data_IF_081356266070
#
_entry.id   IF_081356266070
#
_cell.length_a   1.000
_cell.length_b   1.000
_cell.length_c   1.000
_cell.angle_alpha   90.00
_cell.angle_beta   90.00
_cell.angle_gamma   90.00
#
_symmetry.space_group_name_H-M   'P 1'
#
loop_
_entity.id
_entity.type
_entity.pdbx_description
1 polymer ?
#
# COMPACT_ATOMS: atom_id res chain seq x y z
N UNK A 1 -2.41 21.09 12.22
CA UNK A 1 -0.91 21.88 12.46
C UNK A 1 0.26 21.04 12.35
N UNK A 2 0.77 20.37 11.57
CA UNK A 2 2.18 20.15 11.36
C UNK A 2 3.33 20.78 12.09
N UNK A 3 4.15 20.60 13.00
CA UNK A 3 5.41 20.91 14.08
C UNK A 3 6.00 20.95 12.89
N UNK A 4 6.48 22.36 12.51
CA UNK A 4 7.78 22.24 11.48
C UNK A 4 9.20 22.14 12.18
N UNK A 5 9.77 20.70 11.85
CA UNK A 5 10.94 20.46 12.36
C UNK A 5 10.97 19.12 12.43
N UNK A 6 10.36 18.40 12.54
CA UNK A 6 10.08 16.44 12.78
C UNK A 6 10.69 15.91 10.91
N UNK A 7 11.82 15.83 11.38
CA UNK A 7 12.13 15.21 9.88
C UNK A 7 12.01 13.51 10.25
N UNK A 8 10.72 13.00 10.37
CA UNK A 8 10.99 11.38 10.56
C UNK A 8 10.78 10.68 9.04
N UNK A 9 12.03 10.82 8.56
CA UNK A 9 12.12 9.67 7.10
C UNK A 9 12.06 8.28 7.75
N UNK A 10 11.52 7.22 6.97
CA UNK A 10 11.15 6.15 7.69
C UNK A 10 11.40 5.04 5.65
N UNK A 11 12.93 4.37 6.11
CA UNK A 11 13.52 3.36 5.17
C UNK A 11 12.92 2.09 5.60
N UNK A 12 12.63 1.03 4.56
CA UNK A 12 12.66 -0.68 4.57
C UNK A 12 13.65 -1.61 4.13
N UNK A 13 14.24 -2.36 4.56
CA UNK A 13 14.88 -3.60 3.64
C UNK A 13 14.92 -4.44 3.65
N UNK A 14 14.86 -5.36 2.49
CA UNK A 14 14.54 -6.76 1.73
C UNK A 14 14.99 -6.92 0.18
N UNK A 15 15.74 -5.64 -0.39
CA UNK A 15 15.43 -4.95 -1.30
C UNK A 15 15.43 -3.63 -0.82
N UNK A 16 15.66 -2.58 -1.93
CA UNK A 16 15.84 -1.14 -1.25
C UNK A 16 15.36 -0.42 -0.79
N UNK A 17 15.79 0.00 0.76
CA UNK A 17 14.95 0.41 1.67
C UNK A 17 13.72 1.38 1.19
N UNK A 18 12.83 0.89 1.56
CA UNK A 18 11.64 1.65 1.39
C UNK A 18 11.37 3.26 2.30
N UNK A 19 11.81 4.26 1.22
CA UNK A 19 12.02 5.40 2.14
C UNK A 19 10.16 5.81 1.84
N UNK A 20 9.83 6.28 2.94
CA UNK A 20 8.46 6.70 2.97
C UNK A 20 7.62 8.58 2.61
N UNK A 21 9.05 9.02 2.26
CA UNK A 21 8.57 10.33 1.91
C UNK A 21 8.80 10.38 0.44
N UNK A 22 9.93 9.66 -0.20
CA UNK A 22 9.39 8.91 -1.61
C UNK A 22 8.43 8.37 -1.77
N UNK A 23 7.31 8.87 -2.72
CA UNK A 23 6.69 7.91 -3.35
C UNK A 23 6.77 6.82 -4.05
N UNK A 24 7.86 6.48 -4.67
CA UNK A 24 7.71 5.27 -5.10
C UNK A 24 8.28 4.57 -4.82
N UNK A 25 8.89 4.66 -3.33
CA UNK A 25 9.69 3.25 -2.45
C UNK A 25 8.74 3.24 -1.21
N UNK A 26 7.23 3.10 -1.08
CA UNK A 26 6.77 2.69 0.16
C UNK A 26 6.03 1.41 -0.82
N UNK A 27 6.91 0.36 -0.90
CA UNK A 27 6.32 -0.78 -1.59
C UNK A 27 7.00 -1.82 -1.11
N UNK A 28 5.97 -2.76 -0.79
CA UNK A 28 6.49 -4.24 -0.26
C UNK A 28 5.57 -5.41 -0.49
N UNK A 29 6.51 -7.02 -1.35
CA UNK A 29 5.20 -7.47 -0.79
C UNK A 29 5.24 -8.29 0.29
N UNK A 30 3.94 -8.79 0.12
CA UNK A 30 3.57 -10.04 1.07
C UNK A 30 4.07 -11.03 1.65
N UNK A 31 4.50 -11.00 2.85
CA UNK A 31 5.69 -12.07 3.29
C UNK A 31 6.97 -11.33 3.52
N UNK A 32 7.21 -10.59 3.13
CA UNK A 32 8.41 -9.54 3.17
C UNK A 32 8.22 -8.88 4.44
N UNK A 33 9.31 -9.06 5.14
CA UNK A 33 9.85 -7.74 6.44
C UNK A 33 9.97 -6.45 5.25
N UNK A 34 8.84 -5.24 6.18
CA UNK A 34 9.15 -4.17 5.87
C UNK A 34 10.59 -3.23 6.88
N UNK A 35 11.90 -3.06 6.98
CA UNK A 35 12.36 -2.07 8.19
C UNK A 35 11.63 -0.89 8.18
N UNK A 36 12.10 -0.34 8.97
CA UNK A 36 11.70 1.36 9.14
C UNK A 36 12.36 2.28 10.30
N UNK A 37 13.70 2.83 9.38
CA UNK A 37 14.59 3.72 10.36
C UNK A 37 13.86 5.16 9.64
N UNK A 38 14.37 5.88 11.01
CA UNK A 38 14.17 7.59 11.05
C UNK A 38 14.99 7.70 11.87
N UNK A 39 15.41 8.97 12.05
CA UNK A 39 15.63 10.20 12.99
C UNK A 39 14.49 10.85 14.21
N UNK A 40 14.88 10.70 15.36
CA UNK A 40 14.11 11.73 16.04
C UNK A 40 14.76 13.02 16.84
N UNK A 41 15.07 14.24 15.78
CA UNK A 41 15.84 15.20 16.10
C UNK A 41 15.50 15.54 17.42
N UNK A 42 16.11 16.13 18.38
CA UNK A 42 16.16 16.93 19.75
C UNK A 42 15.95 15.92 20.89
N UNK A 43 16.04 14.69 20.60
CA UNK A 43 15.72 13.86 21.78
C UNK A 43 17.19 12.70 22.39
N UNK A 44 17.47 13.05 23.93
CA UNK A 44 18.62 12.62 24.51
C UNK A 44 18.39 10.91 24.00
N UNK A 45 20.05 10.57 23.61
CA UNK A 45 19.97 9.06 23.43
C UNK A 45 19.02 8.17 24.15
N UNK A 46 18.88 7.04 23.99
CA UNK A 46 18.05 6.19 24.41
C UNK A 46 16.63 6.37 25.18
N UNK A 47 15.76 6.96 24.01
CA UNK A 47 14.74 7.09 23.97
C UNK A 47 13.54 6.31 22.71
N UNK A 48 12.59 5.58 23.36
CA UNK A 48 12.09 4.47 22.74
C UNK A 48 10.55 5.02 21.72
N UNK A 49 10.77 4.67 21.06
CA UNK A 49 9.88 4.87 19.56
C UNK A 49 9.26 3.24 19.70
N UNK A 50 8.13 3.71 18.86
CA UNK A 50 7.02 2.68 18.71
C UNK A 50 6.33 2.54 17.32
N UNK A 51 6.68 1.80 16.53
CA UNK A 51 5.96 1.19 15.41
C UNK A 51 4.75 0.81 15.26
N UNK A 52 3.81 1.40 14.86
CA UNK A 52 2.71 1.49 14.81
C UNK A 52 1.79 1.11 13.68
N UNK A 53 0.91 -0.21 13.36
CA UNK A 53 -0.19 0.01 12.28
C UNK A 53 -1.63 -0.59 12.24
N UNK A 54 -2.31 0.82 11.68
CA UNK A 54 -3.35 0.55 11.86
C UNK A 54 -4.44 -0.80 10.89
N UNK A 55 -4.95 -1.25 12.14
CA UNK A 55 -5.96 -2.23 11.70
C UNK A 55 -7.12 -2.40 12.54
N UNK A 56 -8.27 -2.66 11.81
CA UNK A 56 -9.68 -2.95 12.85
C UNK A 56 -9.76 -1.77 13.99
N UNK A 57 -10.03 -0.80 12.85
CA UNK A 57 -10.19 0.86 13.56
C UNK A 57 -9.52 1.23 14.42
N UNK A 58 -8.42 0.39 14.97
CA UNK A 58 -7.39 0.89 15.82
C UNK A 58 -5.72 0.99 15.37
N UNK A 59 -4.72 2.13 16.14
CA UNK A 59 -3.29 1.46 16.08
C UNK A 59 -3.10 0.55 16.66
N UNK A 60 -2.69 -0.96 16.22
CA UNK A 60 -1.66 -2.01 16.77
C UNK A 60 0.24 -1.41 17.05
N UNK A 61 1.10 -1.60 17.99
CA UNK A 61 2.00 -1.77 18.07
C UNK A 61 2.49 -3.15 17.29
N UNK A 62 3.39 -2.60 16.32
CA UNK A 62 3.90 -3.99 15.46
C UNK A 62 5.68 -4.51 15.73
N UNK A 63 6.15 -3.17 16.42
CA UNK A 63 7.79 -3.14 16.87
C UNK A 63 7.80 -2.21 17.58
N UNK A 64 9.16 -2.38 18.16
CA UNK A 64 9.54 -0.71 19.22
C UNK A 64 11.29 -0.84 19.20
N UNK A 65 11.83 0.52 19.27
CA UNK A 65 13.17 0.51 19.15
C UNK A 65 13.70 1.67 20.10
N UNK A 66 15.00 1.83 20.47
CA UNK A 66 15.43 2.31 21.23
C UNK A 66 16.22 3.31 20.45
N UNK A 67 15.58 4.80 20.38
CA UNK A 67 17.02 5.74 20.08
C UNK A 67 18.47 5.56 20.33
N UNK A 68 19.49 5.63 18.77
CA UNK A 68 21.06 5.39 19.16
C UNK A 68 21.22 7.18 19.86
N UNK A 69 22.78 7.42 20.13
CA UNK A 69 23.74 8.77 20.27
C UNK A 69 23.11 9.96 19.52
N UNK A 70 22.50 9.29 18.28
CA UNK A 70 22.16 10.54 16.96
C UNK A 70 20.62 10.48 16.79
N UNK A 71 19.66 9.99 17.82
CA UNK A 71 18.48 9.72 17.68
C UNK A 71 18.30 9.10 16.46
N UNK A 72 18.61 8.13 16.50
CA UNK A 72 18.46 7.03 14.77
C UNK A 72 17.26 5.93 15.66
N UNK A 73 16.83 5.18 14.66
CA UNK A 73 15.88 3.87 15.13
C UNK A 73 15.77 3.43 13.81
N UNK A 74 15.53 2.02 13.91
CA UNK A 74 15.21 0.75 12.90
C UNK A 74 14.74 -0.39 13.69
N UNK A 75 13.59 -0.13 13.26
CA UNK A 75 12.16 -1.06 13.37
C UNK A 75 11.87 -2.00 12.11
N UNK A 76 11.35 -2.90 12.69
CA UNK A 76 10.88 -4.08 11.44
C UNK A 76 9.32 -4.43 11.76
N UNK A 77 8.64 -4.92 10.43
CA UNK A 77 7.48 -5.31 10.66
C UNK A 77 7.22 -5.96 9.15
N UNK A 78 6.62 -7.00 9.52
CA UNK A 78 6.32 -8.11 8.33
C UNK A 78 4.02 -7.73 8.33
N UNK A 79 3.74 -7.53 7.61
CA UNK A 79 2.43 -7.40 7.47
C UNK A 79 1.70 -8.73 7.01
N UNK A 80 0.49 -9.21 7.96
CA UNK A 80 -0.03 -10.07 7.57
C UNK A 80 -0.90 -10.23 6.46
N UNK A 81 -1.45 -8.95 5.38
CA UNK A 81 -2.16 -8.98 4.74
C UNK A 81 -1.56 -8.08 3.60
N UNK A 82 -1.79 -8.34 2.21
CA UNK A 82 -1.57 -7.52 1.16
C UNK A 82 -2.88 -5.83 1.40
N UNK A 83 -2.62 -4.77 0.91
CA UNK A 83 -3.32 -3.46 1.28
C UNK A 83 -2.31 -2.76 1.25
N UNK A 84 -3.43 -1.62 1.56
CA UNK A 84 -2.93 0.08 1.84
C UNK A 84 -2.85 -0.10 3.42
N UNK A 85 -1.57 -0.25 3.99
CA UNK A 85 -1.34 -0.08 5.46
C UNK A 85 -0.93 1.14 5.92
N UNK A 86 -1.67 2.04 7.05
CA UNK A 86 -1.48 3.13 7.94
C UNK A 86 -0.31 2.46 8.23
N UNK A 87 0.84 3.15 8.62
CA UNK A 87 1.75 2.89 9.47
C UNK A 87 2.57 4.63 10.48
N UNK A 88 2.61 4.47 11.68
CA UNK A 88 2.96 5.93 12.39
C UNK A 88 4.13 5.25 13.10
N UNK A 89 5.07 6.22 13.65
CA UNK A 89 6.19 5.81 14.71
C UNK A 89 5.99 6.70 15.78
N UNK A 90 5.33 6.04 17.16
CA UNK A 90 4.93 7.48 18.18
C UNK A 90 5.80 7.30 18.91
N UNK A 91 6.54 8.53 19.71
CA UNK A 91 7.17 8.41 20.82
C UNK A 91 6.28 7.98 22.00
N UNK A 92 7.22 7.25 23.04
CA UNK A 92 6.51 7.42 23.91
C UNK A 92 6.96 7.92 25.58
N UNK A 93 7.47 9.59 25.05
CA UNK A 93 7.45 9.90 26.18
C UNK A 93 6.92 10.79 27.16
N UNK A 94 6.50 10.39 28.05
CA UNK A 94 4.64 11.12 28.96
C UNK A 94 4.98 12.58 28.61
N UNK A 95 6.00 13.27 28.85
CA UNK A 95 5.87 14.70 28.82
C UNK A 95 6.00 15.20 27.35
N UNK A 96 5.94 15.16 26.14
CA UNK A 96 5.52 15.21 24.94
C UNK A 96 4.04 15.44 24.25
N UNK A 97 3.88 16.42 24.55
CA UNK A 97 2.05 16.76 23.61
C UNK A 97 2.63 16.40 22.35
N UNK A 98 3.96 16.17 21.68
CA UNK A 98 3.94 16.32 20.37
C UNK A 98 3.41 15.09 20.07
N UNK A 99 2.67 15.32 18.72
CA UNK A 99 1.54 14.29 17.72
C UNK A 99 2.81 12.84 17.37
N UNK A 100 1.98 11.66 16.81
CA UNK A 100 2.90 10.74 16.57
C UNK A 100 3.26 11.63 15.04
N UNK A 101 4.69 10.95 14.61
CA UNK A 101 4.84 11.18 13.26
C UNK A 101 4.25 10.61 12.40
N UNK A 102 4.37 11.51 11.09
CA UNK A 102 3.54 11.76 10.43
C UNK A 102 2.77 9.89 9.93
N UNK A 103 1.27 9.88 9.70
CA UNK A 103 1.01 9.12 9.19
C UNK A 103 1.68 8.13 7.50
N UNK A 104 2.26 7.49 7.65
CA UNK A 104 2.35 7.08 6.01
C UNK A 104 2.01 5.84 5.85
N UNK A 105 1.45 5.67 4.15
CA UNK A 105 0.81 4.49 3.62
C UNK A 105 1.95 3.87 2.76
N UNK A 106 1.69 2.60 3.46
CA UNK A 106 2.64 1.41 3.31
C UNK A 106 2.11 0.14 2.07
N UNK A 107 2.13 0.37 0.46
CA UNK A 107 1.73 -0.96 -0.17
C UNK A 107 1.68 -2.23 -0.17
N UNK A 108 1.51 -2.84 0.36
CA UNK A 108 1.49 -4.72 0.62
C UNK A 108 0.92 -5.11 -0.33
N UNK A 109 1.70 -5.72 -1.68
CA UNK A 109 1.36 -6.42 -3.04
C UNK A 109 1.62 -7.38 -2.76
N UNK A 110 1.00 -8.26 -3.60
CA UNK A 110 0.60 -9.92 -3.95
C UNK A 110 0.68 -10.53 -4.95
N UNK A 111 1.36 -11.18 -5.35
CA UNK A 111 1.36 -11.41 -6.92
C UNK A 111 -0.22 -12.07 -7.22
N UNK A 112 -0.49 -11.86 -8.35
CA UNK A 112 -2.26 -12.00 -8.57
C UNK A 112 -1.81 -12.38 -10.13
N UNK A 113 -2.69 -13.23 -10.48
CA UNK A 113 -2.78 -13.63 -12.25
C UNK A 113 -4.66 -12.53 -12.52
N UNK A 114 -3.79 -11.96 -13.48
CA UNK A 114 -4.64 -10.91 -14.35
C UNK A 114 -5.44 -11.33 -15.47
N UNK A 115 -6.20 -11.32 -16.23
CA UNK A 115 -6.72 -11.31 -17.31
C UNK A 115 -7.20 -9.66 -17.88
N UNK A 116 -7.87 -9.26 -18.74
CA UNK A 116 -8.38 -8.10 -19.15
C UNK A 116 -10.09 -8.30 -19.84
N UNK A 117 -10.57 -7.40 -20.21
CA UNK A 117 -12.10 -7.57 -20.74
C UNK A 117 -12.35 -6.01 -21.34
N UNK A 118 -12.79 -6.02 -22.58
CA UNK A 118 -12.79 -4.83 -23.48
C UNK A 118 -14.29 -5.08 -24.36
N UNK A 119 -14.24 -4.58 -25.78
CA UNK A 119 -15.09 -4.26 -26.56
C UNK A 119 -16.44 -4.71 -26.75
N UNK A 120 -16.50 -6.09 -26.40
CA UNK A 120 -17.67 -7.38 -26.80
C UNK A 120 -18.56 -6.24 -25.49
N UNK A 121 -18.40 -5.69 -24.23
CA UNK A 121 -18.79 -5.50 -22.99
C UNK A 121 -19.64 -3.63 -23.60
N UNK A 122 -18.68 -3.11 -23.86
CA UNK A 122 -19.24 -1.48 -24.13
C UNK A 122 -20.85 -1.34 -24.21
N UNK A 123 -21.07 -0.80 -23.56
CA UNK A 123 -22.66 -0.15 -23.50
C UNK A 123 -23.47 -0.65 -22.47
N UNK A 124 -23.09 -1.93 -21.84
CA UNK A 124 -23.36 -2.65 -21.01
C UNK A 124 -23.51 -2.19 -19.35
N UNK A 125 -24.59 -2.80 -18.69
CA UNK A 125 -24.34 -2.24 -17.67
C UNK A 125 -22.98 -2.83 -16.42
N UNK A 126 -21.89 -2.77 -15.81
CA UNK A 126 -21.16 -3.81 -14.77
C UNK A 126 -21.89 -4.36 -13.62
N UNK A 127 -21.95 -5.19 -12.98
CA UNK A 127 -22.47 -5.08 -11.86
C UNK A 127 -22.06 -4.74 -10.46
N UNK A 128 -21.09 -3.75 -10.69
CA UNK A 128 -21.19 -2.64 -9.44
C UNK A 128 -21.75 -1.21 -10.36
N UNK A 129 -22.68 -1.37 -11.65
CA UNK A 129 -24.02 -0.88 -11.64
C UNK A 129 -23.39 0.66 -12.58
N UNK A 130 -22.07 1.34 -12.79
CA UNK A 130 -21.66 2.15 -14.11
C UNK A 130 -22.15 1.40 -15.34
N UNK A 131 -22.44 2.26 -16.59
CA UNK A 131 -22.05 2.06 -17.54
C UNK A 131 -20.38 1.25 -18.15
N UNK A 132 -20.36 0.14 -18.85
CA UNK A 132 -18.89 -0.11 -19.40
C UNK A 132 -18.46 0.67 -20.70
N UNK A 133 -17.17 1.27 -20.75
CA UNK A 133 -17.09 2.43 -21.71
C UNK A 133 -15.42 2.02 -21.97
N UNK A 134 -14.71 2.28 -23.02
CA UNK A 134 -13.82 2.27 -23.67
C UNK A 134 -12.94 3.20 -22.72
N UNK A 135 -13.44 3.76 -21.87
CA UNK A 135 -12.52 4.96 -20.94
C UNK A 135 -12.31 4.43 -19.16
N UNK A 136 -13.90 3.64 -19.56
CA UNK A 136 -13.38 2.62 -17.77
C UNK A 136 -12.18 2.25 -17.18
N UNK A 137 -12.04 2.83 -16.31
CA UNK A 137 -10.69 2.76 -15.20
C UNK A 137 -10.60 1.79 -14.39
N UNK A 138 -10.75 0.83 -13.72
CA UNK A 138 -10.83 0.04 -12.89
C UNK A 138 -10.37 -1.53 -13.12
N UNK A 139 -10.93 -2.63 -12.18
CA UNK A 139 -10.39 -4.47 -12.06
C UNK A 139 -12.29 -4.78 -12.27
N UNK A 140 -12.68 -5.82 -12.59
CA UNK A 140 -13.09 -7.08 -11.98
C UNK A 140 -12.70 -7.36 -11.03
N UNK A 141 -13.30 -7.85 -9.92
CA UNK A 141 -12.94 -8.97 -8.86
C UNK A 141 -14.19 -9.67 -8.60
N UNK A 142 -14.17 -11.28 -7.93
CA UNK A 142 -15.49 -12.05 -7.52
C UNK A 142 -15.74 -11.66 -6.54
N UNK A 143 -15.19 -11.43 -5.24
CA UNK A 143 -16.01 -10.80 -3.72
C UNK A 143 -15.02 -9.70 -3.48
N UNK A 144 -14.35 -9.11 -3.57
CA UNK A 144 -14.29 -7.63 -3.40
C UNK A 144 -15.18 -6.64 -3.55
N UNK A 145 -15.59 -5.69 -2.63
CA UNK A 145 -16.88 -4.84 -2.19
C UNK A 145 -16.65 -3.91 -3.74
N UNK A 146 -17.91 -3.35 -4.27
CA UNK A 146 -17.65 -2.34 -6.15
C UNK A 146 -16.76 -1.35 -5.02
N UNK A 147 -16.26 -0.40 -5.50
CA UNK A 147 -15.48 0.66 -5.02
C UNK A 147 -14.30 0.52 -4.69
N UNK A 148 -13.88 -0.49 -4.13
CA UNK A 148 -12.91 -1.15 -3.04
C UNK A 148 -11.87 -0.95 -4.41
N UNK A 149 -10.31 -0.02 -3.20
CA UNK A 149 -9.56 0.29 -4.14
C UNK A 149 -8.30 -0.83 -3.91
N UNK A 150 -8.09 -0.79 -5.26
CA UNK A 150 -6.97 -1.87 -5.44
C UNK A 150 -5.35 -0.86 -6.34
N UNK A 151 -4.10 -0.74 -5.92
CA UNK A 151 -3.47 -0.96 -6.93
C UNK A 151 -2.64 -1.46 -7.41
N UNK A 152 -3.26 -1.99 -8.66
CA UNK A 152 -2.02 -2.65 -9.63
C UNK A 152 -0.82 -2.44 -10.25
N UNK A 153 0.27 -3.38 -10.16
CA UNK A 153 1.32 -2.61 -10.79
C UNK A 153 1.69 -4.07 -11.66
N UNK A 154 2.13 -3.71 -13.08
CA UNK A 154 2.61 -4.32 -14.33
C UNK A 154 3.77 -3.69 -14.68
N UNK A 155 4.87 -4.81 -15.68
CA UNK A 155 5.35 -3.84 -15.90
C UNK A 155 6.31 -2.24 -15.61
N UNK A 156 6.53 -2.20 -14.46
CA UNK A 156 7.00 -1.05 -14.45
C UNK A 156 6.35 0.31 -13.91
N UNK A 157 5.16 -0.10 -14.66
CA UNK A 157 3.99 0.66 -14.27
C UNK A 157 2.59 0.65 -13.10
N UNK A 158 1.95 1.15 -12.65
CA UNK A 158 1.12 1.05 -11.58
C UNK A 158 -0.22 2.28 -11.44
N UNK A 159 -0.95 1.67 -11.48
CA UNK A 159 -2.39 2.31 -11.08
C UNK A 159 -3.07 1.82 -9.79
N UNK A 160 -3.97 2.98 -9.24
CA UNK A 160 -4.80 2.73 -8.03
C UNK A 160 -6.16 3.41 -8.23
N UNK A 161 -7.00 2.18 -8.51
CA UNK A 161 -8.48 1.99 -9.44
C UNK A 161 -9.35 1.94 -8.32
N UNK A 162 -10.72 1.39 -8.87
CA UNK A 162 -11.50 0.70 -8.01
C UNK A 162 -11.97 -0.73 -8.66
N UNK A 163 -12.46 -1.21 -7.82
CA UNK A 163 -13.37 -2.79 -7.83
C UNK A 163 -14.85 -1.92 -8.85
N UNK A 164 -14.63 -2.14 -10.18
CA UNK A 164 -16.12 -1.51 -11.37
C UNK A 164 -16.63 -2.79 -11.90
N UNK A 165 -16.45 -4.41 -11.44
CA UNK A 165 -17.32 -5.44 -12.24
C UNK A 165 -16.78 -6.46 -11.47
N UNK A 166 -17.73 -7.60 -11.51
CA UNK A 166 -17.53 -9.13 -11.13
C UNK A 166 -16.78 -9.90 -12.06
N UNK A 167 -16.13 -11.03 -11.44
CA UNK A 167 -15.29 -11.69 -12.07
C UNK A 167 -13.97 -11.57 -12.21
N UNK A 168 -13.02 -12.40 -12.25
CA UNK A 168 -13.33 -13.57 -13.87
C UNK A 168 -13.69 -14.35 -13.08
N UNK A 169 -14.72 -15.34 -13.67
CA UNK A 169 -15.44 -16.41 -13.51
C UNK A 169 -14.54 -17.64 -13.93
N UNK A 170 -13.36 -17.48 -14.74
CA UNK A 170 -12.44 -18.04 -15.21
C UNK A 170 -11.31 -18.69 -14.01
N UNK A 171 -11.31 -19.97 -13.91
CA UNK A 171 -9.96 -20.38 -12.40
C UNK A 171 -8.92 -20.12 -12.69
N UNK A 172 -8.28 -19.75 -11.50
CA UNK A 172 -6.96 -19.47 -11.29
C UNK A 172 -6.52 -17.67 -11.60
N UNK A 173 -7.56 -17.28 -12.52
CA UNK A 173 -7.52 -15.97 -12.02
C UNK A 173 -7.91 -14.92 -10.78
N UNK A 174 -7.22 -13.82 -10.75
CA UNK A 174 -7.91 -13.07 -9.85
C UNK A 174 -8.19 -11.65 -10.27
N UNK A 175 -8.05 -11.24 -11.08
CA UNK A 175 -8.31 -9.49 -11.89
C UNK A 175 -8.73 -9.63 -13.06
N UNK A 176 -9.74 -9.44 -13.20
CA UNK A 176 -9.82 -8.65 -15.03
C UNK A 176 -9.53 -7.29 -15.03
N UNK A 177 -8.61 -7.27 -15.43
CA UNK A 177 -8.54 -5.30 -15.85
C UNK A 177 -9.71 -4.81 -17.01
N UNK A 178 -9.86 -3.37 -17.08
CA UNK A 178 -10.45 -3.20 -18.37
C UNK A 178 -9.33 -2.57 -18.83
N UNK A 179 -9.82 -2.46 -20.14
CA UNK A 179 -9.38 -2.24 -21.39
C UNK A 179 -8.53 -0.54 -21.03
N UNK A 180 -9.41 0.39 -20.45
CA UNK A 180 -8.64 1.27 -20.49
C UNK A 180 -7.22 1.07 -19.57
N UNK A 181 -7.23 0.22 -18.66
CA UNK A 181 -6.57 -0.22 -17.60
C UNK A 181 -5.31 -1.19 -17.50
N UNK A 182 -5.31 -1.59 -18.84
CA UNK A 182 -4.47 -2.96 -19.10
C UNK A 182 -3.84 -1.68 -20.49
N UNK A 183 -4.33 -0.86 -21.05
CA UNK A 183 -3.17 -0.05 -21.69
C UNK A 183 -2.71 0.40 -21.39
N UNK A 184 -3.21 1.17 -20.11
CA UNK A 184 -2.20 2.00 -19.50
C UNK A 184 -0.92 1.47 -19.20
N UNK A 185 -1.35 0.61 -18.70
CA UNK A 185 -0.28 -0.77 -17.70
C UNK A 185 0.48 -1.21 -19.05
N UNK A 186 0.29 -1.46 -20.06
CA UNK A 186 0.47 -2.02 -21.10
C UNK A 186 0.59 -4.13 -21.12
N UNK A 187 -0.56 -4.24 -20.68
CA UNK A 187 -0.72 -5.35 -20.05
C UNK A 187 -1.37 -5.66 -20.68
N UNK A 188 -1.23 -7.33 -21.62
CA UNK A 188 -2.12 -8.34 -22.62
C UNK A 188 -2.09 -9.32 -22.41
N UNK A 189 -3.09 -10.47 -22.97
CA UNK A 189 -2.98 -11.67 -22.55
C UNK A 189 -3.59 -11.73 -21.00
N UNK A 190 -2.78 -12.90 -20.55
CA UNK A 190 -2.96 -13.46 -19.04
C UNK A 190 -1.79 -13.11 -18.74
N UNK A 191 -1.17 -12.75 -17.13
CA UNK A 191 -0.12 -13.01 -16.54
C UNK A 191 -0.07 -12.38 -14.63
N UNK A 192 1.10 -12.58 -14.82
CA UNK A 192 0.83 -11.80 -13.12
C UNK A 192 0.79 -10.69 -13.29
N UNK A 193 0.03 -10.01 -12.15
CA UNK A 193 0.79 -8.65 -11.94
C UNK A 193 0.92 -8.47 -10.51
N UNK A 194 0.73 -7.23 -9.36
CA UNK A 194 1.28 -7.28 -7.94
C UNK A 194 0.32 -6.22 -8.17
N UNK A 195 -1.00 -6.79 -7.10
CA UNK A 195 -1.93 -6.34 -6.21
C UNK A 195 -2.00 -5.55 -4.85
N UNK A 196 -2.82 -4.83 -4.59
CA UNK A 196 -2.76 -4.69 -2.89
C UNK A 196 -4.07 -4.98 -2.32
N UNK A 197 -4.07 -6.56 -3.16
CA UNK A 197 -5.83 -7.06 -3.16
C UNK A 197 -5.33 -8.83 -3.13
#
# INVERSE_FOLDING_TARGET
DLGEGDEVRISASGGEPIDLDSRDNRQIYLGRTATVRGVVPSQRPGREVVLEAYSRGRWVEVDRDITDENGQFSMTWKPGYAGHRYVRVRRTNPASTESPSGIRTLYVYRKRVASWYGPGFYGNRTACGQTFTSRLMGVAHRSLPCGYIVTIRYNGRYRTVPVVDRGPYVRGRDFDLTEALRNYLGFDGVDTVRATA
#
